data_IF_926834611308
#
_entry.id   IF_926834611308
#
_cell.length_a   1.000
_cell.length_b   1.000
_cell.length_c   1.000
_cell.angle_alpha   90.00
_cell.angle_beta   90.00
_cell.angle_gamma   90.00
#
_symmetry.space_group_name_H-M   'P 1'
#
loop_
_entity.id
_entity.type
_entity.pdbx_description
1 polymer ?
#
# COMPACT_ATOMS: atom_id res chain seq x y z
N UNK A 1 12.73 2.45 7.11
CA UNK A 1 11.70 2.17 7.76
C UNK A 1 10.83 3.66 7.10
N UNK A 2 11.19 4.70 7.69
CA UNK A 2 11.06 6.28 7.17
C UNK A 2 10.79 6.24 5.61
N UNK A 3 11.34 6.29 4.76
CA UNK A 3 10.82 6.65 3.12
C UNK A 3 9.57 5.35 3.05
N UNK A 4 9.82 4.18 3.43
CA UNK A 4 8.26 3.65 2.93
C UNK A 4 7.16 4.26 3.76
N UNK A 5 7.12 4.57 5.34
CA UNK A 5 6.45 5.41 5.26
C UNK A 5 5.36 6.55 5.17
N UNK A 6 7.06 7.53 4.67
CA UNK A 6 6.50 8.78 3.85
C UNK A 6 5.89 8.53 2.76
N UNK A 7 6.21 7.43 1.94
CA UNK A 7 6.18 7.10 0.47
C UNK A 7 4.65 6.82 0.37
N UNK A 8 4.02 5.82 1.20
CA UNK A 8 3.06 5.27 1.68
C UNK A 8 2.17 6.12 1.94
N UNK A 9 1.72 6.77 2.97
CA UNK A 9 1.19 8.18 3.47
C UNK A 9 1.07 9.37 2.43
N UNK A 10 2.32 9.23 1.79
CA UNK A 10 2.03 10.67 0.07
C UNK A 10 1.36 9.61 -0.97
N UNK A 11 0.98 8.35 -1.03
CA UNK A 11 0.51 8.10 -2.53
C UNK A 11 -1.38 7.35 -2.38
N UNK A 12 -1.29 7.63 -0.63
CA UNK A 12 -3.11 7.45 -0.48
C UNK A 12 -3.83 8.98 -0.75
N UNK A 13 -3.39 9.77 -1.02
CA UNK A 13 -4.39 10.67 -1.78
C UNK A 13 -4.07 10.82 -3.15
N UNK A 14 -3.03 10.35 -3.46
CA UNK A 14 -2.63 10.39 -5.24
C UNK A 14 -3.27 9.09 -5.55
N UNK A 15 -3.30 8.10 -5.28
CA UNK A 15 -3.78 7.03 -5.99
C UNK A 15 -5.56 7.06 -5.19
N UNK A 16 -6.16 7.41 -4.31
CA UNK A 16 -7.27 7.60 -4.52
C UNK A 16 -8.07 8.09 -5.14
N UNK A 17 -7.43 9.65 -6.02
CA UNK A 17 -7.79 10.55 -7.36
C UNK A 17 -7.76 10.15 -7.66
N UNK A 18 -6.67 9.22 -8.76
CA UNK A 18 -6.57 8.35 -9.66
C UNK A 18 -7.02 7.54 -10.11
N UNK A 19 -7.59 6.90 -8.71
CA UNK A 19 -8.70 5.95 -8.69
C UNK A 19 -10.44 6.33 -9.27
N UNK A 20 -10.46 7.85 -8.79
CA UNK A 20 -11.65 8.62 -9.08
C UNK A 20 -11.70 8.88 -10.86
N UNK A 21 -10.53 9.48 -11.02
CA UNK A 21 -10.14 9.76 -12.60
C UNK A 21 -10.53 8.52 -13.48
N UNK A 22 -9.41 7.72 -13.23
CA UNK A 22 -9.18 6.44 -14.55
C UNK A 22 -9.89 5.31 -14.25
N UNK A 23 -10.76 5.09 -12.61
CA UNK A 23 -11.79 4.19 -12.51
C UNK A 23 -10.62 3.59 -11.19
N UNK A 24 -11.45 2.44 -10.18
CA UNK A 24 -10.64 1.81 -9.78
C UNK A 24 -10.08 0.85 -10.26
N UNK A 25 -10.84 -0.04 -10.71
CA UNK A 25 -10.22 -1.35 -11.49
C UNK A 25 -8.77 -1.22 -11.89
N UNK A 26 -8.61 -0.42 -12.75
CA UNK A 26 -7.11 -0.64 -13.53
C UNK A 26 -6.25 0.20 -12.24
N UNK A 27 -6.55 1.21 -11.69
CA UNK A 27 -5.62 1.68 -10.27
C UNK A 27 -5.48 0.81 -9.09
N UNK A 28 -6.33 0.49 -8.90
CA UNK A 28 -6.48 -1.08 -7.91
C UNK A 28 -4.96 -2.00 -8.07
N UNK A 29 -5.60 -2.66 -9.94
CA UNK A 29 -4.28 -3.76 -9.95
C UNK A 29 -3.14 -2.78 -10.70
N UNK A 30 -2.79 -1.29 -11.06
CA UNK A 30 -1.83 -0.71 -10.92
C UNK A 30 -1.09 -0.69 -9.59
N UNK A 31 -1.83 -0.48 -8.48
CA UNK A 31 -1.11 -0.34 -7.07
C UNK A 31 -0.95 -2.02 -6.61
N UNK A 32 -1.43 -3.07 -6.60
CA UNK A 32 -0.95 -4.36 -6.79
C UNK A 32 0.39 -4.49 -7.37
N UNK A 33 0.43 -4.47 -8.59
CA UNK A 33 1.51 -4.18 -9.83
C UNK A 33 3.13 -3.92 -9.12
N UNK A 34 2.76 -2.39 -8.75
CA UNK A 34 3.39 -1.59 -8.48
C UNK A 34 4.15 -1.94 -7.12
N UNK A 35 3.14 -2.77 -5.87
CA UNK A 35 3.70 -3.18 -4.86
C UNK A 35 4.59 -4.67 -5.16
N UNK A 36 3.88 -4.86 -5.95
CA UNK A 36 4.51 -6.85 -6.36
C UNK A 36 5.91 -6.56 -7.15
N UNK A 37 6.04 -5.54 -8.13
CA UNK A 37 7.72 -5.24 -8.51
C UNK A 37 8.43 -4.69 -7.71
N UNK A 38 7.87 -3.49 -6.73
CA UNK A 38 8.75 -3.29 -5.59
C UNK A 38 9.28 -4.24 -4.34
N UNK A 39 8.12 -5.42 -4.42
CA UNK A 39 8.63 -6.91 -3.40
C UNK A 39 9.45 -7.25 -4.17
N UNK A 40 9.19 -7.51 -5.49
CA UNK A 40 10.43 -8.11 -6.45
C UNK A 40 11.82 -7.55 -6.24
N UNK A 41 11.88 -6.69 -6.37
CA UNK A 41 13.15 -5.48 -6.52
C UNK A 41 13.83 -5.38 -5.10
N UNK A 42 12.79 -5.12 -4.25
CA UNK A 42 13.56 -5.47 -2.64
C UNK A 42 14.18 -6.64 -1.89
N UNK A 43 13.78 -7.88 -2.71
CA UNK A 43 14.32 -9.62 -2.82
C UNK A 43 15.39 -9.14 -3.55
N UNK A 44 15.78 -8.78 -5.04
CA UNK A 44 17.07 -8.53 -5.91
C UNK A 44 17.98 -7.69 -5.28
N UNK A 45 17.75 -6.60 -4.59
CA UNK A 45 18.59 -5.90 -3.77
C UNK A 45 19.43 -6.28 -2.83
N UNK A 46 19.21 -7.42 -2.14
CA UNK A 46 20.38 -8.31 -1.44
C UNK A 46 21.12 -9.28 -2.35
N UNK A 47 20.76 -9.97 -3.40
CA UNK A 47 21.45 -10.32 -4.05
C UNK A 47 22.44 -9.43 -5.15
N UNK A 48 22.00 -8.34 -5.54
CA UNK A 48 23.06 -7.07 -5.74
C UNK A 48 23.91 -6.58 -4.91
N UNK A 49 23.60 -6.96 -3.72
CA UNK A 49 24.00 -5.94 -2.31
C UNK A 49 23.81 -4.29 -2.43
N UNK A 50 23.03 -3.55 -3.15
CA UNK A 50 22.62 -2.69 -3.07
C UNK A 50 21.74 -2.00 -2.26
N UNK A 51 22.50 -1.56 -1.41
CA UNK A 51 21.17 -0.56 -0.28
C UNK A 51 20.34 0.68 -1.03
N UNK A 52 20.95 1.25 -1.93
CA UNK A 52 20.55 2.21 -2.89
C UNK A 52 19.38 1.46 -3.09
N UNK A 53 19.49 0.54 -4.08
CA UNK A 53 18.20 -0.31 -4.68
C UNK A 53 17.21 -0.85 -3.66
N UNK A 54 17.44 -1.46 -2.33
CA UNK A 54 16.45 -1.58 -1.50
C UNK A 54 15.96 -0.07 -0.87
N UNK A 55 16.51 0.95 -0.67
CA UNK A 55 15.51 2.09 -0.52
C UNK A 55 14.56 2.71 -1.58
N UNK A 56 14.79 2.43 -2.89
CA UNK A 56 14.01 2.91 -4.00
C UNK A 56 13.04 2.05 -4.25
N UNK A 57 13.24 0.64 -4.10
CA UNK A 57 12.52 -0.37 -4.40
C UNK A 57 11.32 -0.48 -3.42
N UNK A 58 11.59 0.03 -1.84
CA UNK A 58 10.65 0.51 -1.04
C UNK A 58 10.04 1.30 -1.56
N UNK A 59 10.36 2.62 -1.77
CA UNK A 59 9.39 3.42 -2.41
C UNK A 59 8.33 3.27 -2.96
N UNK A 60 9.05 2.23 -4.30
CA UNK A 60 7.60 2.06 -5.31
C UNK A 60 7.00 0.87 -4.76
N UNK A 61 7.06 0.11 -3.71
CA UNK A 61 6.37 -0.75 -2.85
C UNK A 61 5.39 -0.44 -2.14
N UNK A 62 5.94 0.91 -1.83
CA UNK A 62 4.82 2.18 -0.89
C UNK A 62 4.24 2.97 -1.40
N UNK A 63 4.54 3.14 -2.49
CA UNK A 63 3.57 3.69 -3.37
C UNK A 63 2.33 2.69 -3.66
N UNK A 64 2.85 1.20 -4.43
CA UNK A 64 1.49 0.79 -4.67
C UNK A 64 0.86 0.29 -3.14
N UNK A 65 1.44 0.13 -2.28
CA UNK A 65 0.79 0.12 -1.19
C UNK A 65 -0.38 1.16 -0.57
N UNK A 66 0.15 2.32 -0.91
CA UNK A 66 -1.07 2.73 -0.28
C UNK A 66 -2.41 3.15 -1.39
N UNK A 67 -2.37 2.35 -2.41
CA UNK A 67 -2.98 2.44 -2.96
C UNK A 67 -4.10 1.58 -2.88
N UNK A 68 -3.66 0.47 -2.44
CA UNK A 68 -4.18 -1.07 -2.00
C UNK A 68 -5.89 -0.73 -0.96
N UNK A 69 -5.38 -0.36 0.06
CA UNK A 69 -6.18 -0.03 0.91
C UNK A 69 -7.68 0.85 0.75
N UNK A 70 -7.47 2.25 0.20
CA UNK A 70 -8.22 3.15 0.13
C UNK A 70 -9.08 2.82 -1.07
N UNK A 71 -8.72 2.65 -2.25
CA UNK A 71 -9.70 1.59 -3.38
C UNK A 71 -10.51 0.46 -3.12
N UNK A 72 -10.00 0.03 -2.33
CA UNK A 72 -10.42 -1.58 -2.01
C UNK A 72 -11.73 -0.88 -0.70
N UNK A 73 -11.34 -0.39 0.10
CA UNK A 73 -12.65 0.22 0.99
C UNK A 73 -13.78 1.33 0.30
N UNK A 74 -12.96 1.76 -0.77
CA UNK A 74 -14.29 2.91 -1.57
C UNK A 74 -14.92 1.79 -2.73
N UNK A 75 -14.51 0.98 -2.84
CA UNK A 75 -15.30 0.03 -3.69
C UNK A 75 -16.16 -0.48 -3.47
N UNK A 76 -16.07 -1.49 -1.80
CA UNK A 76 -17.19 -1.82 -1.10
C UNK A 76 -18.16 -0.54 -0.57
N UNK A 77 -17.66 -0.05 -0.37
CA UNK A 77 -18.45 1.35 -0.18
C UNK A 77 -19.51 1.65 -0.61
N UNK A 78 -19.46 1.31 -1.94
CA UNK A 78 -20.06 1.61 -3.12
C UNK A 78 -20.78 0.66 -4.15
N UNK A 79 -20.23 -0.60 -4.09
CA UNK A 79 -20.50 -1.82 -4.56
C UNK A 79 -21.93 -2.52 -3.76
N UNK A 80 -21.70 -1.88 -2.51
CA UNK A 80 -22.71 -3.15 -1.25
C UNK A 80 -23.85 -1.82 -0.84
N UNK A 81 -25.24 -2.48 -1.14
CA UNK A 81 -26.73 -1.60 -0.75
C UNK A 81 -26.21 -1.03 1.07
N UNK A 82 -27.03 0.11 1.10
CA UNK A 82 -26.58 1.06 1.75
C UNK A 82 -26.43 0.35 3.75
N UNK A 83 -27.45 -0.46 3.41
CA UNK A 83 -27.93 -1.26 4.24
C UNK A 83 -26.87 -2.23 4.96
N UNK A 84 -25.44 -2.75 4.57
CA UNK A 84 -24.82 -3.80 4.72
C UNK A 84 -23.30 -3.55 4.24
N UNK A 85 -23.78 -1.67 3.88
CA UNK A 85 -22.06 -1.08 3.78
C UNK A 85 -20.84 -1.14 5.11
N UNK A 86 -21.78 -1.43 6.43
CA UNK A 86 -21.31 -1.30 8.03
C UNK A 86 -20.53 -2.48 7.57
N UNK A 87 -21.03 -3.17 7.07
CA UNK A 87 -20.78 -4.93 7.56
C UNK A 87 -19.29 -5.21 6.80
N UNK A 88 -19.52 -4.92 5.28
CA UNK A 88 -18.20 -4.73 4.59
C UNK A 88 -17.43 -4.29 5.03
N UNK A 89 -17.33 -3.24 5.56
CA UNK A 89 -16.34 -1.91 5.71
C UNK A 89 -15.45 -2.92 7.01
N UNK A 90 -16.67 -3.05 7.96
CA UNK A 90 -16.08 -3.90 9.47
C UNK A 90 -15.16 -5.77 8.90
N UNK A 91 -15.77 -5.77 7.70
CA UNK A 91 -14.77 -7.28 7.34
C UNK A 91 -13.58 -6.96 6.65
N UNK A 92 -13.18 -5.65 5.81
CA UNK A 92 -12.32 -5.08 5.39
C UNK A 92 -11.33 -5.38 6.38
N UNK A 93 -11.65 -4.36 7.47
CA UNK A 93 -10.87 -3.99 9.01
C UNK A 93 -10.33 -5.03 9.68
N UNK A 94 -11.51 -6.36 10.03
CA UNK A 94 -11.47 -7.73 10.49
C UNK A 94 -9.79 -8.28 9.83
N UNK A 95 -10.13 -8.66 8.15
CA UNK A 95 -8.79 -9.11 7.32
C UNK A 95 -8.36 -8.18 7.78
N UNK A 96 -7.95 -6.98 7.63
CA UNK A 96 -6.61 -6.50 7.51
C UNK A 96 -5.64 -5.97 9.27
N UNK A 97 -6.95 -6.45 10.54
CA UNK A 97 -6.27 -6.61 11.76
C UNK A 97 -5.84 -8.19 11.90
N UNK A 98 -6.34 -9.12 11.32
CA UNK A 98 -6.38 -10.71 11.44
C UNK A 98 -4.64 -10.65 10.56
N UNK A 99 -4.34 -10.30 9.16
CA UNK A 99 -3.51 -10.34 8.77
C UNK A 99 -2.28 -9.57 9.33
N UNK A 100 -2.38 -8.52 9.93
CA UNK A 100 -1.15 -7.84 11.03
C UNK A 100 -0.65 -8.54 11.76
N UNK A 101 -1.77 -9.58 12.25
CA UNK A 101 -1.21 -10.49 13.85
C UNK A 101 -0.36 -11.22 12.71
N UNK A 102 -1.36 -11.77 11.68
CA UNK A 102 -0.42 -13.13 11.18
C UNK A 102 0.84 -12.55 10.46
N UNK A 103 0.90 -11.73 9.84
CA UNK A 103 1.76 -10.84 9.29
C UNK A 103 3.50 -11.15 9.75
N UNK A 104 3.19 -10.78 11.17
CA UNK A 104 4.53 -10.42 11.99
C UNK A 104 5.10 -12.23 12.26
N UNK A 105 4.30 -12.77 12.36
CA UNK A 105 4.19 -13.85 12.64
C UNK A 105 4.87 -15.06 11.52
N UNK A 106 4.05 -14.79 10.05
CA UNK A 106 4.40 -14.94 8.92
C UNK A 106 6.04 -14.84 8.44
N UNK A 107 6.47 -13.67 9.23
CA UNK A 107 7.33 -13.24 8.51
C UNK A 107 8.88 -13.73 9.59
N UNK A 108 8.79 -13.72 10.62
CA UNK A 108 9.21 -14.90 11.55
C UNK A 108 9.38 -16.18 11.33
N UNK A 109 8.49 -16.92 10.77
CA UNK A 109 8.52 -18.60 10.19
C UNK A 109 9.52 -18.30 9.15
N UNK A 110 9.01 -17.40 7.87
CA UNK A 110 10.45 -17.50 6.98
C UNK A 110 11.53 -17.13 7.09
N UNK A 111 11.64 -16.57 8.46
CA UNK A 111 13.13 -16.50 8.84
C UNK A 111 13.81 -17.68 9.43
N UNK A 112 13.16 -18.41 10.51
CA UNK A 112 13.02 -19.77 10.97
C UNK A 112 12.96 -20.74 10.07
N UNK A 113 12.90 -20.91 9.05
CA UNK A 113 12.81 -21.63 7.77
C UNK A 113 14.33 -21.12 7.21
N UNK A 114 14.47 -20.25 6.45
CA UNK A 114 15.31 -20.13 5.35
C UNK A 114 16.82 -19.46 6.17
N UNK A 115 16.28 -19.05 7.54
CA UNK A 115 17.29 -18.72 8.31
C UNK A 115 17.96 -17.14 8.18
N UNK A 116 18.05 -16.43 9.19
CA UNK A 116 18.22 -14.85 9.68
C UNK A 116 18.89 -13.88 8.20
N UNK A 117 19.93 -14.70 7.42
CA UNK A 117 20.64 -13.91 6.55
C UNK A 117 19.56 -14.02 4.98
N UNK A 118 18.58 -14.70 5.16
CA UNK A 118 17.63 -14.98 3.60
C UNK A 118 16.91 -13.87 3.98
N UNK A 119 16.72 -12.87 4.36
CA UNK A 119 15.52 -11.96 4.56
C UNK A 119 14.56 -11.70 3.14
N UNK A 120 15.31 -11.63 2.17
CA UNK A 120 14.81 -11.66 0.90
C UNK A 120 13.86 -12.58 0.58
N UNK A 121 13.24 -13.32 1.16
CA UNK A 121 12.16 -14.57 1.05
C UNK A 121 11.10 -13.65 1.93
N UNK A 122 11.01 -13.07 2.43
CA UNK A 122 9.90 -12.33 2.67
C UNK A 122 9.47 -11.71 1.61
N UNK A 123 9.66 -11.14 0.82
CA UNK A 123 9.38 -9.83 -0.11
C UNK A 123 9.20 -11.19 -1.45
N UNK A 124 10.18 -11.90 -1.65
CA UNK A 124 9.81 -12.44 -2.68
C UNK A 124 8.37 -13.64 -2.33
N UNK A 125 8.06 -13.64 -1.28
CA UNK A 125 6.39 -13.96 -0.93
C UNK A 125 5.25 -13.40 -1.87
N UNK A 126 5.40 -12.00 -1.30
CA UNK A 126 4.33 -11.24 -1.68
C UNK A 126 4.28 -11.30 -3.62
N UNK A 127 5.39 -11.40 -3.94
CA UNK A 127 5.39 -11.63 -5.72
C UNK A 127 3.96 -12.58 -6.24
N UNK A 128 4.36 -13.77 -6.09
CA UNK A 128 3.21 -15.14 -6.42
C UNK A 128 1.52 -14.44 -5.87
N UNK A 129 1.83 -13.66 -4.42
CA UNK A 129 0.60 -13.23 -4.14
C UNK A 129 -0.24 -12.11 -4.96
N UNK A 130 0.62 -10.94 -4.98
CA UNK A 130 0.12 -10.23 -5.95
C UNK A 130 0.02 -10.39 -7.48
N UNK A 131 0.49 -11.63 -8.20
CA UNK A 131 -0.07 -11.88 -9.39
C UNK A 131 -1.31 -12.90 -9.25
N UNK A 132 -1.62 -13.54 -8.43
CA UNK A 132 -2.66 -13.70 -7.61
C UNK A 132 -3.49 -13.04 -7.44
N UNK A 133 -4.00 -12.22 -7.27
CA UNK A 133 -4.86 -11.30 -6.55
C UNK A 133 -4.69 -10.20 -8.03
N UNK A 134 -4.00 -9.84 -9.00
CA UNK A 134 -4.04 -9.13 -10.13
C UNK A 134 -4.98 -10.10 -10.94
N UNK A 135 -4.47 -11.94 -11.52
CA UNK A 135 -5.28 -12.47 -12.29
C UNK A 135 -6.88 -12.92 -11.75
N UNK A 136 -7.15 -12.45 -9.93
CA UNK A 136 -8.47 -12.85 -9.84
C UNK A 136 -9.11 -11.37 -9.94
N UNK A 137 -8.53 -10.55 -10.01
CA UNK A 137 -8.92 -8.44 -10.08
C UNK A 137 -9.27 -8.21 -11.49
N UNK A 138 -8.20 -9.37 -12.34
CA UNK A 138 -8.97 -8.80 -14.20
C UNK A 138 -10.43 -9.69 -14.44
N UNK A 139 -10.25 -11.07 -13.50
CA UNK A 139 -11.11 -11.55 -13.55
C UNK A 139 -12.97 -11.20 -13.06
N UNK A 140 -12.77 -10.69 -11.88
CA UNK A 140 -13.99 -10.76 -10.89
C UNK A 140 -14.39 -9.43 -10.77
N UNK A 141 -13.22 -8.48 -10.77
CA UNK A 141 -13.57 -7.40 -10.39
C UNK A 141 -14.31 -6.28 -12.04
N UNK A 142 -15.55 -5.86 -11.38
CA UNK A 142 -16.37 -4.90 -12.19
C UNK A 142 -15.63 -3.94 -12.87
N UNK A 143 -15.51 -3.62 -14.27
CA UNK A 143 -15.08 -2.92 -14.75
C UNK A 143 -16.18 -1.66 -14.74
N UNK A 144 -16.28 -1.11 -13.76
CA UNK A 144 -17.05 0.71 -13.94
C UNK A 144 -16.92 1.89 -14.52
N UNK A 145 -17.49 2.19 -15.54
CA UNK A 145 -17.33 3.51 -16.13
C UNK A 145 -17.65 4.44 -15.52
N UNK A 146 -16.16 5.62 -15.60
CA UNK A 146 -16.15 6.88 -14.72
C UNK A 146 -17.04 7.80 -15.92
N UNK A 147 -18.38 7.59 -15.41
CA UNK A 147 -19.38 8.83 -15.79
C UNK A 147 -18.91 10.57 -16.10
N UNK A 148 -18.05 10.65 -14.89
CA UNK A 148 -17.73 11.65 -15.22
C UNK A 148 -16.23 11.85 -14.34
N UNK A 149 -15.57 12.49 -15.45
CA UNK A 149 -14.19 13.04 -15.48
C UNK A 149 -13.43 14.11 -14.11
N UNK A 150 -13.62 13.38 -13.03
CA UNK A 150 -13.03 14.34 -11.77
C UNK A 150 -12.00 15.26 -12.01
N UNK A 151 -11.69 16.21 -12.43
CA UNK A 151 -10.94 17.48 -12.44
C UNK A 151 -9.93 16.76 -11.35
N UNK A 152 -8.18 16.63 -12.15
CA UNK A 152 -7.21 16.60 -10.54
C UNK A 152 -7.04 18.45 -10.49
N UNK A 153 -7.16 18.15 -9.03
CA UNK A 153 -6.66 19.32 -8.29
C UNK A 153 -5.10 19.15 -7.94
N UNK A 154 -4.15 19.39 -9.06
CA UNK A 154 -3.25 19.18 -8.77
C UNK A 154 -2.42 19.82 -7.61
N UNK A 155 -2.90 21.46 -7.12
CA UNK A 155 -2.35 21.99 -5.95
C UNK A 155 -3.19 21.59 -4.64
N UNK A 156 -4.02 21.20 -4.45
CA UNK A 156 -4.91 20.55 -3.52
C UNK A 156 -3.68 19.43 -3.11
N UNK A 157 -4.25 17.99 -4.05
CA UNK A 157 -2.93 16.90 -3.67
C UNK A 157 -1.80 17.44 -3.24
N UNK A 158 -1.22 18.21 -4.05
CA UNK A 158 0.32 18.64 -4.02
C UNK A 158 0.10 19.34 -2.09
N UNK A 159 -0.74 19.99 -1.92
CA UNK A 159 -0.60 20.95 -0.53
C UNK A 159 -1.11 19.48 0.51
N UNK A 160 -1.83 18.96 0.33
CA UNK A 160 -2.69 17.52 1.00
C UNK A 160 -1.09 16.86 1.56
N UNK A 161 -0.64 16.45 0.28
CA UNK A 161 0.57 15.41 0.48
C UNK A 161 1.63 16.09 1.57
N UNK A 162 2.13 17.62 0.87
CA UNK A 162 3.09 18.22 1.72
C UNK A 162 2.53 18.17 3.21
N UNK A 163 1.21 18.84 3.36
CA UNK A 163 0.92 18.42 4.63
C UNK A 163 0.98 17.48 5.62
N UNK A 164 1.00 15.82 4.97
CA UNK A 164 1.19 14.71 5.51
C UNK A 164 2.24 14.49 5.83
N UNK A 165 3.33 14.76 4.90
CA UNK A 165 5.07 14.93 4.81
C UNK A 165 5.71 15.99 6.46
N UNK A 166 4.79 16.66 5.96
CA UNK A 166 5.32 17.53 7.48
C UNK A 166 5.22 17.38 8.55
N UNK A 167 3.51 16.45 8.86
CA UNK A 167 3.26 16.30 9.97
C UNK A 167 3.92 15.09 10.73
N UNK A 168 4.03 14.35 9.62
CA UNK A 168 4.60 13.02 10.09
C UNK A 168 6.09 13.31 10.22
N UNK A 169 6.75 14.06 9.20
CA UNK A 169 8.24 14.39 9.72
C UNK A 169 8.29 14.76 11.09
N UNK A 170 7.33 15.85 11.67
CA UNK A 170 7.64 16.62 12.99
C UNK A 170 7.37 15.89 13.71
N UNK A 171 5.90 15.25 13.73
CA UNK A 171 5.67 13.86 14.81
C UNK A 171 6.96 13.04 15.22
N UNK A 172 7.57 12.36 14.36
CA UNK A 172 8.70 11.54 14.38
C UNK A 172 10.03 12.65 15.00
N UNK A 173 10.31 14.05 14.67
CA UNK A 173 11.61 14.33 15.37
C UNK A 173 10.99 14.78 17.12
N UNK A 174 9.43 15.01 16.89
CA UNK A 174 9.65 15.34 18.78
C UNK A 174 10.12 14.37 19.42
N UNK A 175 11.28 14.82 20.23
CA UNK A 175 11.36 14.42 21.59
C UNK A 175 10.77 14.74 22.67
N UNK A 176 9.78 13.68 22.88
CA UNK A 176 9.17 13.57 24.51
C UNK A 176 9.71 13.73 25.42
N UNK A 177 10.97 13.94 25.75
CA UNK A 177 11.91 14.49 26.34
C UNK A 177 12.33 15.53 27.13
N UNK A 178 12.62 15.83 25.69
CA UNK A 178 12.69 17.65 26.13
C UNK A 178 11.50 18.78 26.54
N UNK A 179 10.60 18.23 26.48
CA UNK A 179 9.58 18.94 26.82
C UNK A 179 9.30 18.50 28.15
N UNK A 180 9.92 18.52 29.21
CA UNK A 180 9.66 18.07 30.66
C UNK A 180 11.29 19.08 31.26
N UNK A 181 11.74 19.53 30.47
CA UNK A 181 12.95 20.34 31.40
C UNK A 181 12.55 21.85 31.47
#
# INVERSE_FOLDING_TARGET
ITIYTLAYAASIPVMGKLADRYGRKPIYLLSIALFGIGSLLCGLSQDVGSFEMLIIARAIQAIGGGGILPIATAEFGTSVPPEKRGMALGLVGGVYGVANIFGSSAGSLILNIFGSHNWQYIFYVNVPISVGIIVCGLIFLPNHKVEQVAKIDLLGITLLVAMILSLLYGVRNIDFFDLQA
#
